data_IF_134666352901
#
_entry.id   IF_134666352901
#
_cell.length_a   1.000
_cell.length_b   1.000
_cell.length_c   1.000
_cell.angle_alpha   90.00
_cell.angle_beta   90.00
_cell.angle_gamma   90.00
#
_symmetry.space_group_name_H-M   'P 1'
#
loop_
_entity.id
_entity.type
_entity.pdbx_description
1 polymer ?
#
# COMPACT_ATOMS: atom_id res chain seq x y z
N UNK A 1 -4.69 -6.43 -5.93
CA UNK A 1 -4.75 -8.07 -6.40
C UNK A 1 -4.14 -8.94 -4.91
N UNK A 2 -4.77 -10.19 -4.80
CA UNK A 2 -4.42 -11.61 -3.93
C UNK A 2 -2.95 -11.81 -4.95
N UNK A 3 -2.15 -11.63 -5.35
CA UNK A 3 -0.53 -12.70 -5.84
C UNK A 3 -0.51 -13.83 -5.59
N UNK A 4 -0.54 -14.51 -4.96
CA UNK A 4 -0.52 -15.72 -4.31
C UNK A 4 -1.39 -17.02 -5.16
N UNK A 5 -2.66 -16.17 -5.66
CA UNK A 5 -3.70 -16.82 -5.77
C UNK A 5 -4.00 -16.69 -7.26
N UNK A 6 -3.21 -16.50 -7.79
CA UNK A 6 -3.33 -15.90 -9.35
C UNK A 6 -3.36 -14.59 -9.80
N UNK A 7 -3.72 -13.78 -9.23
CA UNK A 7 -4.13 -12.34 -9.36
C UNK A 7 -5.64 -12.20 -9.31
N UNK A 8 -6.17 -13.00 -8.33
CA UNK A 8 -7.33 -12.35 -8.18
C UNK A 8 -7.83 -10.89 -7.62
N UNK A 9 -9.09 -10.28 -7.48
CA UNK A 9 -9.43 -9.16 -7.28
C UNK A 9 -9.45 -8.75 -5.69
N UNK A 10 -8.28 -7.88 -4.59
CA UNK A 10 -8.62 -7.80 -3.75
C UNK A 10 -9.31 -6.38 -2.85
N UNK A 11 -9.44 -6.00 -2.37
CA UNK A 11 -10.16 -4.81 -1.72
C UNK A 11 -9.03 -3.64 -2.37
N UNK A 12 -8.00 -4.03 -2.27
CA UNK A 12 -6.87 -2.80 -2.68
C UNK A 12 -7.05 -2.67 -4.08
N UNK A 13 -7.66 -3.63 -5.37
CA UNK A 13 -7.73 -2.97 -6.61
C UNK A 13 -7.77 -2.19 -6.77
N UNK A 14 -7.37 -1.72 -7.78
CA UNK A 14 -7.74 -0.25 -8.49
C UNK A 14 -9.17 -0.04 -9.06
N UNK A 15 -9.96 1.07 -9.32
CA UNK A 15 -11.29 0.81 -10.17
C UNK A 15 -10.57 0.77 -11.50
N UNK A 16 -11.15 -0.28 -12.68
CA UNK A 16 -10.79 -0.82 -13.76
C UNK A 16 -9.44 -1.46 -14.32
N UNK A 17 -9.03 -1.80 -12.69
CA UNK A 17 -7.85 -3.11 -12.88
C UNK A 17 -8.44 -3.84 -13.08
N UNK A 18 -7.92 -4.51 -14.15
CA UNK A 18 -8.42 -6.07 -14.49
C UNK A 18 -7.73 -7.63 -13.65
N UNK A 19 -8.45 -8.20 -13.52
CA UNK A 19 -7.70 -8.97 -12.28
C UNK A 19 -8.70 -10.69 -13.50
N UNK A 20 -7.82 -11.75 -12.70
CA UNK A 20 -8.58 -13.02 -12.86
C UNK A 20 -10.36 -13.13 -12.33
N UNK A 21 -10.51 -12.63 -11.32
CA UNK A 21 -11.94 -12.39 -10.70
C UNK A 21 -12.77 -11.24 -11.36
N UNK A 22 -12.09 -10.31 -12.31
CA UNK A 22 -13.12 -9.13 -12.50
C UNK A 22 -11.99 -8.59 -13.96
N UNK A 23 -12.53 -9.59 -14.74
CA UNK A 23 -12.17 -9.87 -16.28
C UNK A 23 -12.73 -8.15 -16.70
N UNK A 24 -13.24 -7.11 -16.43
CA UNK A 24 -13.90 -6.27 -16.92
C UNK A 24 -13.30 -5.11 -16.30
N UNK A 25 -12.11 -5.40 -15.19
CA UNK A 25 -11.80 -4.36 -14.24
C UNK A 25 -12.53 -4.19 -12.67
N UNK A 26 -12.25 -3.60 -11.93
CA UNK A 26 -12.98 -3.14 -10.81
C UNK A 26 -14.09 -2.38 -11.17
N UNK A 27 -15.21 -2.70 -10.98
CA UNK A 27 -16.55 -1.79 -10.89
C UNK A 27 -16.61 -1.22 -9.67
N UNK A 28 -16.60 0.53 -9.98
CA UNK A 28 -16.52 1.06 -8.46
C UNK A 28 -18.23 0.92 -8.04
N UNK A 29 -19.20 1.26 -8.73
CA UNK A 29 -20.51 1.25 -8.21
C UNK A 29 -21.27 -0.33 -7.78
N UNK A 30 -20.24 -1.48 -8.22
CA UNK A 30 -20.94 -2.62 -8.10
C UNK A 30 -19.94 -3.03 -6.38
N UNK A 31 -18.81 -2.62 -6.25
CA UNK A 31 -17.91 -3.29 -5.38
C UNK A 31 -17.12 -1.68 -4.28
N UNK A 32 -17.81 -0.50 -4.68
CA UNK A 32 -17.08 0.64 -3.59
C UNK A 32 -15.49 1.39 -4.46
N UNK A 33 -15.25 2.20 -3.87
CA UNK A 33 -13.99 2.85 -3.75
C UNK A 33 -12.93 1.62 -3.08
N UNK A 34 -11.57 1.37 -4.11
CA UNK A 34 -10.82 0.53 -3.49
C UNK A 34 -10.27 1.31 -1.58
N UNK A 35 -10.14 -0.14 -0.78
CA UNK A 35 -9.63 0.40 0.43
C UNK A 35 -8.76 1.11 0.86
N UNK A 36 -8.45 2.23 1.24
CA UNK A 36 -7.18 2.82 1.59
C UNK A 36 -6.74 2.40 3.21
N UNK A 37 -6.01 1.31 3.18
CA UNK A 37 -5.98 0.37 4.14
C UNK A 37 -5.09 1.70 5.54
N UNK A 38 -3.91 2.72 4.84
CA UNK A 38 -3.14 3.08 6.21
C UNK A 38 -4.34 4.19 6.37
N UNK A 39 -5.11 4.95 5.91
CA UNK A 39 -5.96 5.55 6.57
C UNK A 39 -6.32 5.48 7.27
N UNK A 40 -7.49 4.22 6.83
CA UNK A 40 -8.58 3.52 7.71
C UNK A 40 -7.81 3.47 9.18
N UNK A 41 -7.04 2.59 9.02
CA UNK A 41 -6.00 1.79 10.21
C UNK A 41 -5.35 3.42 11.04
N UNK A 42 -5.51 3.93 10.78
CA UNK A 42 -4.43 5.52 11.35
C UNK A 42 -5.50 6.22 12.28
N UNK A 43 -7.39 5.22 11.65
CA UNK A 43 -8.53 6.15 12.50
C UNK A 43 -7.98 5.49 13.90
N UNK A 44 -7.69 4.58 14.31
CA UNK A 44 -7.82 3.39 15.00
C UNK A 44 -7.14 3.51 16.80
N UNK A 45 -8.00 3.90 17.66
CA UNK A 45 -7.21 4.30 19.07
C UNK A 45 -6.14 3.07 18.79
N UNK A 46 -4.49 3.17 20.23
CA UNK A 46 -3.82 2.37 20.08
C UNK A 46 -2.99 2.38 18.84
N UNK A 47 -3.30 2.91 17.80
CA UNK A 47 -2.72 2.86 17.03
C UNK A 47 -1.24 3.82 16.75
N UNK A 48 -0.19 3.95 17.27
CA UNK A 48 0.98 5.04 16.83
C UNK A 48 1.88 5.53 16.10
N UNK A 49 1.82 4.74 14.95
CA UNK A 49 2.55 4.30 13.56
C UNK A 49 2.20 4.03 12.46
N UNK A 50 1.77 4.83 11.53
CA UNK A 50 1.16 4.00 10.35
C UNK A 50 1.67 5.13 9.45
N UNK A 51 2.56 4.69 8.08
CA UNK A 51 3.15 4.99 7.05
C UNK A 51 2.67 4.35 5.84
N UNK A 52 2.38 5.16 4.75
CA UNK A 52 2.27 4.37 3.25
C UNK A 52 4.09 4.77 2.44
N UNK A 53 4.74 3.48 2.44
CA UNK A 53 5.86 3.83 1.34
C UNK A 53 6.00 2.60 0.22
N UNK A 54 6.77 3.23 -0.75
CA UNK A 54 6.88 2.28 -2.45
C UNK A 54 8.17 1.46 -1.94
N UNK A 55 8.57 0.43 -3.14
CA UNK A 55 9.52 -0.07 -3.29
C UNK A 55 9.74 0.13 -4.84
N UNK A 56 8.91 0.80 -5.95
CA UNK A 56 9.64 0.90 -7.40
C UNK A 56 10.90 1.91 -7.74
N UNK A 57 11.58 2.26 -6.51
CA UNK A 57 12.83 3.29 -7.12
C UNK A 57 13.95 3.24 -5.63
N UNK A 58 15.12 2.97 -5.86
CA UNK A 58 15.64 3.12 -5.16
C UNK A 58 16.40 3.87 -3.42
N UNK A 59 15.37 5.15 -3.70
CA UNK A 59 14.68 6.21 -3.26
C UNK A 59 13.46 5.92 -2.65
N UNK A 60 12.84 5.20 -2.72
CA UNK A 60 11.62 4.74 -2.34
C UNK A 60 12.06 3.30 -1.63
N UNK A 61 12.99 2.54 -1.63
CA UNK A 61 13.48 1.37 -0.94
C UNK A 61 14.64 2.03 0.40
N UNK A 62 14.49 2.99 0.07
CA UNK A 62 15.51 3.88 1.44
C UNK A 62 14.59 4.59 2.41
N UNK A 63 13.20 4.78 1.49
CA UNK A 63 12.04 5.07 2.37
C UNK A 63 11.43 4.04 3.28
N UNK A 64 11.23 3.13 2.72
CA UNK A 64 10.76 1.78 3.33
C UNK A 64 11.39 1.39 4.40
N UNK A 65 12.88 1.07 4.22
CA UNK A 65 13.85 0.64 5.49
C UNK A 65 13.75 1.50 6.47
N UNK A 66 13.69 3.13 6.52
CA UNK A 66 13.61 3.81 7.31
C UNK A 66 12.14 3.84 8.19
N UNK A 67 11.05 3.69 7.06
CA UNK A 67 9.76 3.41 8.16
C UNK A 67 9.28 2.18 9.05
N UNK A 68 10.12 0.86 8.27
CA UNK A 68 10.04 -0.52 8.88
C UNK A 68 10.80 -0.51 10.25
N UNK A 69 12.04 0.35 10.29
CA UNK A 69 12.82 0.83 11.39
C UNK A 69 11.99 1.44 12.25
N UNK A 70 11.54 2.45 12.65
CA UNK A 70 10.42 3.34 13.02
C UNK A 70 9.87 2.46 13.35
N UNK A 71 8.78 2.00 12.81
CA UNK A 71 7.41 1.17 13.24
C UNK A 71 8.07 -0.02 14.54
N UNK A 72 9.10 -0.80 14.43
CA UNK A 72 9.63 -1.34 15.23
C UNK A 72 10.01 -1.10 16.48
N UNK A 73 10.80 0.94 16.53
CA UNK A 73 11.29 0.83 17.71
C UNK A 73 9.86 1.68 18.30
N UNK A 74 8.72 1.84 17.59
CA UNK A 74 7.91 2.35 18.16
C UNK A 74 6.88 1.45 19.36
N UNK A 75 7.28 0.08 18.87
CA UNK A 75 6.60 -1.02 19.30
C UNK A 75 7.52 -1.98 20.21
N UNK A 76 8.67 -1.00 20.23
CA UNK A 76 9.55 -1.88 21.41
C UNK A 76 9.55 -0.76 22.37
N UNK A 77 8.87 0.12 22.08
CA UNK A 77 8.64 1.37 23.00
C UNK A 77 7.51 1.21 23.57
N UNK A 78 6.87 0.14 23.30
CA UNK A 78 5.37 0.48 24.13
C UNK A 78 4.36 1.63 23.91
N UNK A 79 4.48 2.00 22.65
CA UNK A 79 4.00 3.04 21.96
C UNK A 79 2.45 2.63 21.53
N UNK A 80 2.58 1.65 21.02
CA UNK A 80 1.12 1.05 20.54
C UNK A 80 1.12 0.35 18.96
N UNK A 81 0.23 0.04 18.36
CA UNK A 81 0.03 -0.60 17.45
C UNK A 81 0.66 -0.09 16.30
N UNK A 82 1.76 -0.41 15.29
CA UNK A 82 2.47 0.12 13.90
C UNK A 82 1.98 -0.67 12.59
N UNK A 83 1.78 0.07 11.57
CA UNK A 83 1.63 -0.54 10.29
C UNK A 83 2.78 0.33 9.08
N UNK A 84 3.30 -0.41 8.49
CA UNK A 84 4.07 -0.43 7.20
C UNK A 84 3.62 -0.77 5.90
N UNK A 85 2.38 0.34 5.13
CA UNK A 85 2.00 -0.16 3.85
C UNK A 85 3.04 0.27 2.99
N UNK A 86 3.06 -1.05 2.22
CA UNK A 86 4.21 -1.07 0.87
C UNK A 86 3.74 -1.06 -0.37
N UNK A 87 3.59 -0.06 -0.73
CA UNK A 87 3.37 -0.36 -2.63
C UNK A 87 4.40 -1.30 -3.03
N UNK A 88 4.21 -2.30 -3.83
CA UNK A 88 5.05 -3.49 -4.21
C UNK A 88 4.53 -3.38 -6.27
N UNK A 89 5.55 -3.51 -7.12
CA UNK A 89 4.67 -4.41 -8.35
C UNK A 89 4.86 -5.67 -8.26
N UNK A 90 3.80 -6.06 -9.40
CA UNK A 90 3.80 -7.85 -8.87
C UNK A 90 3.53 -7.91 -11.34
N UNK A 91 4.56 -8.13 -11.43
CA UNK A 91 4.93 -8.02 -13.19
C UNK A 91 4.42 -9.60 -13.51
N UNK A 92 4.24 -10.47 -13.18
CA UNK A 92 3.67 -11.66 -13.49
C UNK A 92 2.41 -11.56 -13.18
N UNK A 93 1.52 -11.18 -12.14
CA UNK A 93 0.02 -11.34 -12.55
C UNK A 93 0.02 -9.65 -13.25
N UNK A 94 0.18 -8.90 -13.46
CA UNK A 94 -0.13 -7.78 -14.29
C UNK A 94 -0.05 -7.77 -15.70
N UNK A 95 1.24 -8.73 -16.39
CA UNK A 95 1.64 -8.98 -17.63
C UNK A 95 1.96 -8.12 -18.24
N UNK A 96 3.07 -7.48 -17.07
CA UNK A 96 4.22 -6.81 -17.59
C UNK A 96 5.86 -7.25 -17.38
N UNK A 97 6.20 -6.77 -17.92
CA UNK A 97 7.70 -6.56 -17.92
C UNK A 97 7.94 -6.23 -16.11
N UNK A 98 9.17 -6.46 -15.82
CA UNK A 98 9.72 -5.89 -14.38
C UNK A 98 9.33 -4.13 -14.17
N UNK A 99 9.99 -3.78 -15.81
CA UNK A 99 10.45 -1.69 -15.44
C UNK A 99 9.13 -1.45 -15.59
N UNK A 100 8.50 -1.68 -16.58
CA UNK A 100 7.00 -1.60 -16.53
C UNK A 100 5.94 -1.67 -15.68
N UNK A 101 6.31 -2.77 -15.02
CA UNK A 101 5.40 -2.48 -13.67
C UNK A 101 5.60 -1.75 -12.52
N UNK A 102 6.84 -1.25 -12.66
CA UNK A 102 7.33 0.02 -11.59
C UNK A 102 6.91 1.22 -12.22
N UNK A 103 6.91 1.21 -13.53
CA UNK A 103 6.18 2.60 -13.77
C UNK A 103 4.65 2.99 -13.69
N UNK A 104 3.80 1.60 -14.10
CA UNK A 104 2.75 1.90 -13.87
C UNK A 104 2.01 1.73 -12.58
N UNK A 105 2.94 1.13 -11.08
CA UNK A 105 2.86 1.69 -10.00
C UNK A 105 2.64 3.14 -9.55
N UNK A 106 4.12 3.32 -9.81
CA UNK A 106 4.25 4.97 -10.15
C UNK A 106 3.26 6.06 -11.03
N UNK A 107 2.61 6.00 -11.84
CA UNK A 107 1.58 6.54 -12.90
C UNK A 107 0.13 6.28 -12.06
N UNK A 108 0.21 4.83 -11.21
CA UNK A 108 -1.77 4.44 -11.37
C UNK A 108 -1.77 4.32 -9.83
N UNK A 109 -0.95 3.73 -9.46
CA UNK A 109 -1.37 3.23 -7.45
C UNK A 109 -1.08 4.46 -6.52
N UNK A 110 0.09 5.50 -7.07
CA UNK A 110 1.06 6.35 -6.10
C UNK A 110 -0.28 7.30 -5.88
N UNK A 111 -1.07 7.89 -7.26
CA UNK A 111 -1.63 8.61 -6.92
C UNK A 111 -2.88 8.42 -6.41
N UNK A 112 -3.44 7.01 -6.30
CA UNK A 112 -4.39 6.60 -5.68
C UNK A 112 -4.40 6.61 -4.27
N UNK A 113 -3.02 5.91 -3.80
CA UNK A 113 -2.37 5.74 -2.69
C UNK A 113 -1.41 6.26 -2.44
N UNK A 114 -1.04 7.53 -2.24
CA UNK A 114 -0.28 8.94 -1.65
C UNK A 114 0.59 8.20 -0.83
N UNK A 115 2.26 8.34 -0.86
CA UNK A 115 2.98 8.09 0.01
C UNK A 115 2.75 8.86 1.29
N UNK A 116 3.72 8.57 1.95
CA UNK A 116 4.44 9.26 3.61
C UNK A 116 3.20 8.87 4.40
N UNK A 117 3.53 9.81 6.02
CA UNK A 117 3.15 9.02 7.30
C UNK A 117 1.21 9.76 7.13
N UNK A 118 0.53 8.56 7.74
CA UNK A 118 -0.27 9.14 8.08
C UNK A 118 -1.27 8.32 9.37
N UNK A 119 -0.37 8.10 10.04
CA UNK A 119 0.01 8.64 11.75
C UNK A 119 1.18 8.36 12.37
N UNK A 120 1.52 9.15 13.28
CA UNK A 120 3.07 9.66 14.12
C UNK A 120 2.73 10.01 15.36
N UNK A 121 2.87 9.16 16.21
CA UNK A 121 2.20 9.82 17.82
C UNK A 121 3.53 10.15 18.34
N UNK A 122 4.74 10.18 17.59
CA UNK A 122 6.09 10.18 18.36
C UNK A 122 6.38 11.33 17.77
N UNK A 123 5.97 12.57 17.09
CA UNK A 123 6.28 14.03 16.34
C UNK A 123 5.27 14.58 17.20
N UNK A 124 4.24 14.62 17.51
CA UNK A 124 2.91 14.99 18.80
C UNK A 124 3.89 14.98 20.12
N UNK A 125 4.26 15.89 20.48
CA UNK A 125 4.83 16.43 21.88
C UNK A 125 4.39 17.76 22.48
#
# INVERSE_FOLDING_TARGET
IYGMTGGQMAPTTLVGQKTTTSPYGRDKDHCGSPIRIAEMLATIEGSAYIERVAVNSPANIVRAKKAIKNAFECQLAGKGFSLVEVLSNCPTNWGMSPVESMEWLEKNMIPYYPLGVKKDITKEV
#
